data_IF_829886179887
#
_entry.id   IF_829886179887
#
_cell.length_a   1.000
_cell.length_b   1.000
_cell.length_c   1.000
_cell.angle_alpha   90.00
_cell.angle_beta   90.00
_cell.angle_gamma   90.00
#
_symmetry.space_group_name_H-M   'P 1'
#
loop_
_entity.id
_entity.type
_entity.pdbx_description
1 polymer ?
#
# COMPACT_ATOMS: atom_id res chain seq x y z
N UNK A 1 -8.17 -8.14 -3.84
CA UNK A 1 -7.69 -9.11 -3.47
C UNK A 1 -6.61 -9.84 -2.91
N UNK A 2 -6.92 -10.40 -1.73
CA UNK A 2 -5.68 -11.06 -0.65
C UNK A 2 -5.05 -12.34 -1.49
N UNK A 3 -4.35 -12.02 -0.98
CA UNK A 3 -3.03 -13.28 -0.89
C UNK A 3 -3.36 -14.51 -0.88
N UNK A 4 -4.71 -14.83 -0.15
CA UNK A 4 -5.01 -16.09 0.09
C UNK A 4 -6.13 -15.97 -1.04
N UNK A 5 -6.99 -14.66 -1.06
CA UNK A 5 -7.82 -15.38 -2.37
C UNK A 5 -7.51 -15.38 -3.82
N UNK A 6 -6.37 -14.78 -3.72
CA UNK A 6 -5.87 -14.87 -5.10
C UNK A 6 -4.57 -16.55 -5.43
N UNK A 7 -4.36 -17.28 -3.98
CA UNK A 7 -3.92 -18.77 -3.73
C UNK A 7 -4.87 -19.64 -4.05
N UNK A 8 -5.99 -19.27 -3.87
CA UNK A 8 -7.38 -19.71 -3.72
C UNK A 8 -7.91 -20.01 -5.25
N UNK A 9 -7.85 -18.74 -5.69
CA UNK A 9 -8.39 -18.62 -7.74
C UNK A 9 -7.44 -19.46 -8.56
N UNK A 10 -6.28 -19.48 -8.13
CA UNK A 10 -5.06 -19.82 -8.94
C UNK A 10 -5.31 -21.48 -8.48
N UNK A 11 -5.17 -21.96 -7.39
CA UNK A 11 -5.85 -23.47 -7.11
C UNK A 11 -7.14 -24.15 -7.95
N UNK A 12 -7.74 -23.38 -7.67
CA UNK A 12 -9.00 -23.84 -8.64
C UNK A 12 -8.81 -23.65 -9.94
N UNK A 13 -8.41 -23.01 -10.56
CA UNK A 13 -7.82 -23.28 -12.20
C UNK A 13 -6.73 -23.97 -12.67
N UNK A 14 -6.19 -24.53 -11.42
CA UNK A 14 -5.40 -25.48 -12.06
C UNK A 14 -6.02 -26.88 -11.89
N UNK A 15 -6.74 -26.76 -10.48
CA UNK A 15 -7.85 -28.03 -10.46
C UNK A 15 -8.79 -27.98 -11.64
N UNK A 16 -9.60 -26.91 -11.95
CA UNK A 16 -10.27 -27.35 -13.30
C UNK A 16 -9.65 -27.52 -14.26
N UNK A 17 -8.38 -27.36 -14.64
CA UNK A 17 -7.53 -27.71 -15.72
C UNK A 17 -7.17 -28.60 -15.95
N UNK A 18 -7.10 -29.54 -15.19
CA UNK A 18 -6.55 -30.93 -14.75
C UNK A 18 -4.63 -31.03 -15.43
N UNK A 19 -4.22 -29.25 -14.59
CA UNK A 19 -3.11 -29.52 -15.03
C UNK A 19 -1.72 -30.14 -13.36
N UNK A 20 -2.15 -30.34 -11.98
CA UNK A 20 -1.15 -31.33 -11.51
C UNK A 20 -0.48 -32.53 -11.88
N UNK A 21 0.47 -32.76 -12.00
CA UNK A 21 1.25 -34.30 -11.89
C UNK A 21 0.73 -35.15 -11.51
N UNK A 22 0.52 -36.47 -11.73
CA UNK A 22 -0.39 -37.52 -10.81
C UNK A 22 0.54 -38.21 -9.66
N UNK A 23 1.70 -37.85 -10.21
CA UNK A 23 3.31 -38.45 -9.51
C UNK A 23 3.50 -36.95 -8.63
N UNK A 24 3.12 -35.95 -8.33
CA UNK A 24 3.50 -35.03 -7.60
C UNK A 24 2.81 -33.80 -7.56
N UNK A 25 2.11 -33.99 -6.55
CA UNK A 25 1.25 -32.25 -5.76
C UNK A 25 1.98 -30.88 -5.77
N UNK A 26 3.40 -31.32 -6.23
CA UNK A 26 4.14 -29.94 -5.99
C UNK A 26 4.57 -29.16 -7.26
N UNK A 27 4.32 -30.06 -8.32
CA UNK A 27 4.58 -29.09 -9.78
C UNK A 27 3.34 -29.36 -10.92
N UNK A 28 3.13 -28.53 -11.39
CA UNK A 28 1.77 -28.18 -11.89
C UNK A 28 2.36 -28.25 -13.87
N UNK A 29 1.81 -29.14 -14.80
CA UNK A 29 1.73 -28.85 -16.31
C UNK A 29 1.69 -27.58 -16.61
N UNK A 30 2.51 -26.73 -17.54
CA UNK A 30 1.77 -25.15 -17.80
C UNK A 30 1.05 -25.03 -19.15
N UNK A 31 -0.17 -24.56 -18.74
CA UNK A 31 -0.76 -24.47 -20.17
C UNK A 31 -0.43 -23.14 -20.78
N UNK A 32 -0.36 -23.01 -21.84
CA UNK A 32 0.17 -21.50 -22.37
C UNK A 32 -0.47 -20.47 -22.08
N UNK A 33 -1.46 -19.72 -21.00
CA UNK A 33 -1.75 -19.08 -20.10
C UNK A 33 -0.83 -18.88 -18.97
N UNK A 34 -0.43 -20.11 -18.24
CA UNK A 34 0.34 -20.02 -16.90
C UNK A 34 2.22 -19.65 -18.23
N UNK A 35 2.09 -20.53 -18.86
CA UNK A 35 3.59 -20.51 -19.84
C UNK A 35 3.89 -18.95 -20.23
N UNK A 36 2.87 -18.09 -20.49
CA UNK A 36 3.11 -16.42 -21.01
C UNK A 36 3.25 -16.04 -19.58
N UNK A 37 2.41 -16.24 -18.72
CA UNK A 37 2.79 -15.33 -16.98
C UNK A 37 4.26 -15.49 -16.60
N UNK A 38 4.89 -16.89 -16.39
CA UNK A 38 6.23 -17.33 -16.48
C UNK A 38 7.10 -16.82 -17.82
N UNK A 39 6.69 -16.85 -18.83
CA UNK A 39 7.62 -16.62 -19.65
C UNK A 39 8.80 -15.19 -19.61
N UNK A 40 7.71 -14.06 -19.29
CA UNK A 40 8.54 -13.01 -19.10
C UNK A 40 9.57 -12.31 -19.78
N UNK A 41 9.58 -12.32 -20.89
CA UNK A 41 10.18 -11.63 -22.09
C UNK A 41 11.67 -12.84 -22.49
N UNK A 42 11.85 -13.65 -21.85
CA UNK A 42 12.84 -14.98 -22.13
C UNK A 42 12.14 -15.84 -23.38
N UNK A 43 12.20 -16.32 -24.43
CA UNK A 43 11.52 -17.11 -25.10
C UNK A 43 12.10 -18.65 -25.66
N UNK A 44 13.50 -18.57 -24.95
CA UNK A 44 13.93 -19.55 -25.47
C UNK A 44 13.93 -20.87 -24.01
N UNK A 45 13.68 -20.92 -23.03
CA UNK A 45 13.29 -22.02 -22.51
C UNK A 45 11.85 -21.94 -21.29
N UNK A 46 10.90 -21.97 -21.72
CA UNK A 46 9.68 -22.37 -20.62
C UNK A 46 9.91 -23.60 -20.36
N UNK A 47 9.96 -23.41 -19.56
CA UNK A 47 9.67 -25.37 -18.83
C UNK A 47 8.09 -25.65 -19.32
N UNK A 48 7.80 -26.84 -19.06
CA UNK A 48 6.55 -27.56 -19.47
C UNK A 48 5.90 -27.88 -18.35
N UNK A 49 7.03 -27.75 -17.37
CA UNK A 49 6.26 -28.04 -15.87
C UNK A 49 6.64 -26.85 -14.83
N UNK A 50 5.69 -26.28 -13.80
CA UNK A 50 6.87 -25.64 -12.96
C UNK A 50 6.26 -25.73 -11.52
N UNK A 51 6.72 -25.50 -10.52
CA UNK A 51 6.50 -26.00 -9.10
C UNK A 51 5.25 -24.99 -8.26
N UNK A 52 4.26 -25.12 -8.01
CA UNK A 52 3.69 -23.95 -7.40
C UNK A 52 3.34 -22.94 -6.93
N UNK A 53 4.80 -23.01 -6.04
CA UNK A 53 5.34 -21.68 -5.55
C UNK A 53 5.42 -20.97 -6.38
N UNK A 54 6.41 -21.87 -7.18
CA UNK A 54 7.04 -20.03 -8.58
C UNK A 54 5.79 -19.98 -9.29
N UNK A 55 5.31 -20.42 -9.67
CA UNK A 55 3.71 -19.87 -10.33
C UNK A 55 2.90 -18.78 -9.60
N UNK A 56 2.33 -19.14 -8.21
CA UNK A 56 2.22 -18.28 -7.28
C UNK A 56 3.01 -16.84 -7.20
N UNK A 57 4.28 -17.02 -6.71
CA UNK A 57 5.26 -15.71 -6.58
C UNK A 57 5.06 -15.43 -7.88
N UNK A 58 4.89 -15.85 -9.20
CA UNK A 58 4.69 -15.17 -10.47
C UNK A 58 3.24 -14.38 -10.91
N UNK A 59 2.09 -14.90 -10.31
CA UNK A 59 1.16 -14.49 -10.39
C UNK A 59 0.81 -13.55 -9.49
N UNK A 60 1.64 -13.24 -7.88
CA UNK A 60 1.66 -12.34 -7.00
C UNK A 60 2.31 -11.29 -7.66
N UNK A 61 3.51 -11.38 -8.30
CA UNK A 61 4.75 -10.67 -8.84
C UNK A 61 3.53 -9.78 -10.09
N UNK A 62 2.89 -10.12 -10.98
CA UNK A 62 1.87 -9.51 -11.87
C UNK A 62 1.16 -9.01 -11.26
N UNK A 63 0.37 -8.89 -9.76
CA UNK A 63 -0.23 -8.46 -9.14
C UNK A 63 0.14 -6.99 -8.58
N UNK A 64 -1.02 -5.91 -9.19
CA UNK A 64 -0.23 -4.93 -8.50
C UNK A 64 -0.80 -4.42 -7.13
N UNK A 65 0.45 -3.98 -6.72
CA UNK A 65 0.34 -3.82 -5.08
C UNK A 65 -0.69 -2.62 -4.87
N UNK A 66 -1.42 -3.15 -3.64
CA UNK A 66 -2.81 -1.90 -3.61
C UNK A 66 -2.86 -2.55 -1.95
N UNK A 67 -3.91 -1.49 -1.37
CA UNK A 67 -3.98 -1.54 0.35
C UNK A 67 -4.90 -1.02 0.43
N UNK A 68 -5.75 -1.59 1.43
CA UNK A 68 -7.14 -0.99 1.67
C UNK A 68 -6.85 -0.68 3.20
N UNK A 69 -7.25 0.16 3.49
CA UNK A 69 -7.64 0.91 4.94
C UNK A 69 -9.01 1.15 5.49
N UNK A 70 -8.83 0.71 6.01
CA UNK A 70 -10.42 0.93 7.08
C UNK A 70 -10.10 1.10 7.92
N UNK A 71 -11.36 2.57 8.31
CA UNK A 71 -11.28 3.66 9.36
C UNK A 71 -12.81 3.03 10.31
N UNK A 72 -12.88 3.14 11.38
CA UNK A 72 -14.30 2.93 11.71
C UNK A 72 -14.91 4.14 11.68
N UNK A 73 -15.95 3.43 11.33
CA UNK A 73 -17.29 4.28 10.66
C UNK A 73 -17.00 4.64 8.96
N UNK A 74 -15.76 4.22 7.85
CA UNK A 74 -16.14 4.30 6.76
C UNK A 74 -15.73 3.70 5.11
N UNK A 75 -15.99 3.41 4.66
CA UNK A 75 -16.06 2.79 3.76
C UNK A 75 -14.60 2.99 3.42
N UNK A 76 -13.93 1.58 3.39
CA UNK A 76 -12.44 1.63 3.31
C UNK A 76 -12.11 2.29 2.21
N UNK A 77 -10.97 3.01 1.86
CA UNK A 77 -10.55 3.72 0.71
C UNK A 77 -9.53 2.47 0.17
N UNK A 78 -9.36 2.23 -0.89
CA UNK A 78 -8.10 1.09 -1.62
C UNK A 78 -6.82 2.33 -2.80
N UNK A 79 -6.14 2.42 -2.38
CA UNK A 79 -5.19 2.84 -2.85
C UNK A 79 -4.31 1.94 -3.53
N UNK A 80 -3.67 2.09 -4.99
CA UNK A 80 -2.50 1.36 -5.46
C UNK A 80 -1.00 1.66 -4.99
N UNK A 81 -0.03 0.78 -4.84
CA UNK A 81 0.89 1.00 -4.67
C UNK A 81 1.39 0.89 -3.40
N UNK A 82 2.40 1.11 -2.44
CA UNK A 82 2.95 1.18 -1.29
C UNK A 82 2.37 2.19 -0.55
N UNK A 83 1.71 1.58 0.86
CA UNK A 83 0.67 2.64 1.61
C UNK A 83 2.22 3.48 1.85
N UNK A 84 2.32 4.51 1.92
CA UNK A 84 3.26 5.80 2.19
C UNK A 84 3.21 5.99 4.15
N UNK A 85 4.09 5.94 4.80
CA UNK A 85 3.55 6.08 6.08
C UNK A 85 3.89 7.46 6.47
N UNK A 86 3.29 7.80 7.50
CA UNK A 86 2.83 9.27 8.02
C UNK A 86 3.98 9.72 8.54
N UNK A 87 4.79 10.77 7.63
CA UNK A 87 5.87 11.02 7.99
C UNK A 87 5.67 12.63 8.93
N UNK A 88 5.95 12.35 10.22
CA UNK A 88 5.99 13.82 11.48
C UNK A 88 7.24 14.37 11.31
N UNK A 89 7.52 15.84 11.27
CA UNK A 89 8.71 16.19 11.72
C UNK A 89 8.69 17.79 11.59
N UNK A 90 10.02 17.66 12.96
CA UNK A 90 10.20 19.40 13.41
C UNK A 90 11.10 19.91 12.70
N UNK A 91 10.63 21.19 11.70
CA UNK A 91 11.13 22.02 11.48
C UNK A 91 11.90 23.59 11.85
N UNK A 92 12.60 24.10 11.42
CA UNK A 92 13.26 25.76 12.42
C UNK A 92 12.73 26.38 11.76
N UNK A 93 11.82 27.31 11.88
CA UNK A 93 12.14 28.34 10.77
C UNK A 93 12.22 29.54 11.07
N UNK A 94 12.53 30.88 10.35
CA UNK A 94 13.08 32.28 10.87
C UNK A 94 12.81 32.39 12.18
N UNK A 95 13.92 32.95 12.65
CA UNK A 95 13.72 33.46 14.55
C UNK A 95 13.71 32.37 15.22
N UNK A 96 14.44 31.42 15.36
CA UNK A 96 14.41 30.32 16.32
C UNK A 96 13.19 29.84 16.79
N UNK A 97 11.77 29.85 15.56
CA UNK A 97 10.61 29.61 15.84
C UNK A 97 10.46 27.84 15.09
N UNK A 98 9.47 26.94 15.79
CA UNK A 98 9.73 25.53 15.31
C UNK A 98 8.23 25.43 14.75
N UNK A 99 8.37 24.61 13.61
CA UNK A 99 6.76 24.35 13.17
C UNK A 99 6.76 22.74 13.07
N UNK A 100 5.72 21.89 13.05
CA UNK A 100 5.53 20.33 13.06
C UNK A 100 4.56 20.57 11.21
N UNK A 101 5.74 19.24 10.57
CA UNK A 101 5.07 19.29 9.95
C UNK A 101 4.64 17.56 9.31
N UNK A 102 3.61 17.78 9.13
CA UNK A 102 2.51 16.11 8.78
C UNK A 102 2.40 15.72 7.52
N UNK A 103 3.16 14.70 7.06
CA UNK A 103 2.76 14.33 5.60
C UNK A 103 2.11 12.92 5.67
N UNK A 104 1.51 12.69 4.24
CA UNK A 104 0.83 11.51 3.89
C UNK A 104 -0.15 10.87 4.61
N UNK A 105 -1.03 12.09 5.80
CA UNK A 105 -2.15 11.81 6.18
C UNK A 105 -3.64 11.37 5.19
N UNK A 106 -3.57 12.39 4.30
CA UNK A 106 -4.75 11.48 3.31
C UNK A 106 -4.74 10.29 2.66
N UNK A 107 -3.40 9.92 2.29
CA UNK A 107 -3.27 8.37 1.90
C UNK A 107 -3.75 7.30 3.01
N UNK A 108 -3.92 7.72 4.71
CA UNK A 108 -4.86 7.15 5.00
C UNK A 108 -6.73 6.58 5.35
N UNK A 109 -6.65 7.84 4.55
CA UNK A 109 -7.97 8.41 4.49
C UNK A 109 -8.41 9.66 5.54
N UNK A 110 -7.93 10.07 6.16
CA UNK A 110 -8.10 11.15 7.15
C UNK A 110 -8.23 12.21 6.72
N UNK A 111 -8.93 13.36 7.01
CA UNK A 111 -9.86 14.55 6.00
C UNK A 111 -8.73 15.48 6.98
N UNK A 112 -7.61 15.75 5.80
CA UNK A 112 -6.89 16.98 5.93
C UNK A 112 -7.84 18.22 6.42
N UNK A 113 -8.29 19.12 6.12
CA UNK A 113 -9.51 20.09 6.74
C UNK A 113 -9.82 19.77 8.03
N UNK A 114 -10.40 19.02 8.38
CA UNK A 114 -10.90 18.48 9.61
C UNK A 114 -9.92 18.20 10.48
N UNK A 115 -8.75 17.67 10.14
CA UNK A 115 -8.04 16.97 11.22
C UNK A 115 -6.86 18.59 11.53
N UNK A 116 -6.56 19.40 10.60
CA UNK A 116 -6.09 20.67 10.61
C UNK A 116 -7.10 21.48 11.75
N UNK A 117 -8.28 21.46 11.66
CA UNK A 117 -9.24 22.29 12.67
C UNK A 117 -9.12 21.47 14.12
N UNK A 118 -9.48 20.56 14.34
CA UNK A 118 -8.97 19.69 15.39
C UNK A 118 -7.83 20.11 16.20
N UNK A 119 -6.87 19.66 14.72
CA UNK A 119 -5.08 20.74 15.82
C UNK A 119 -5.27 21.65 16.46
N UNK A 120 -5.70 22.86 15.31
CA UNK A 120 -5.69 24.38 16.11
C UNK A 120 -6.58 24.09 17.04
N UNK A 121 -7.66 23.81 17.35
CA UNK A 121 -8.61 23.55 18.77
C UNK A 121 -7.97 23.14 19.77
N UNK A 122 -7.18 21.75 19.72
CA UNK A 122 -6.46 21.31 20.24
C UNK A 122 -4.89 21.59 21.16
N UNK A 123 -4.06 22.25 20.15
CA UNK A 123 -2.98 22.83 20.21
C UNK A 123 -2.88 24.26 20.43
N UNK A 124 -4.31 24.87 20.31
CA UNK A 124 -4.26 26.23 20.31
C UNK A 124 -3.15 26.92 19.68
N UNK A 125 -2.99 26.13 18.51
CA UNK A 125 -2.00 27.11 17.38
C UNK A 125 -2.39 26.78 15.85
N UNK A 126 -1.83 27.51 14.88
CA UNK A 126 -2.21 27.91 13.62
C UNK A 126 -1.81 26.30 13.13
N UNK A 127 -2.93 25.91 12.55
CA UNK A 127 -2.43 24.83 11.51
C UNK A 127 -2.71 25.08 9.90
N UNK A 128 -2.14 24.86 9.08
CA UNK A 128 -2.05 25.38 7.77
C UNK A 128 -1.73 24.23 6.48
N UNK A 129 -2.27 23.76 5.39
CA UNK A 129 -2.29 22.80 4.78
C UNK A 129 -1.27 23.60 3.30
N UNK A 130 -0.14 22.98 2.81
CA UNK A 130 0.41 23.00 2.43
C UNK A 130 0.58 22.36 1.18
N UNK A 131 0.62 22.57 -0.20
CA UNK A 131 0.81 21.47 -1.56
C UNK A 131 2.73 21.52 -1.58
N UNK A 132 3.08 20.37 -1.44
CA UNK A 132 4.59 21.03 -1.20
C UNK A 132 5.14 20.36 -2.67
N UNK A 133 5.74 20.91 -4.05
CA UNK A 133 6.38 19.77 -4.94
C UNK A 133 7.16 19.16 -4.53
N UNK A 134 6.91 17.90 -5.12
CA UNK A 134 7.68 16.53 -4.64
C UNK A 134 6.57 15.73 -3.75
N UNK A 135 5.55 16.12 -3.36
CA UNK A 135 5.13 14.91 -1.94
C UNK A 135 4.02 14.79 -2.80
N UNK A 136 2.84 13.42 -2.82
CA UNK A 136 1.90 13.50 -3.53
C UNK A 136 0.62 13.49 -3.03
N UNK A 137 1.06 13.77 -1.56
CA UNK A 137 -0.61 14.38 -0.71
C UNK A 137 -0.34 15.86 -0.36
N UNK A 138 -1.34 16.84 0.32
CA UNK A 138 -0.63 17.86 0.95
C UNK A 138 -0.15 17.40 2.00
N UNK A 139 0.79 18.16 2.52
CA UNK A 139 1.20 18.61 4.14
C UNK A 139 0.46 19.18 4.88
N UNK A 140 0.53 19.02 6.70
CA UNK A 140 0.10 19.77 7.23
C UNK A 140 1.41 20.43 8.10
N UNK A 141 1.05 21.59 8.38
CA UNK A 141 2.27 22.53 9.30
C UNK A 141 1.09 23.15 10.44
N UNK A 142 1.98 23.09 11.64
CA UNK A 142 1.54 23.29 12.66
C UNK A 142 2.42 23.84 13.40
N UNK A 143 2.56 25.41 13.67
CA UNK A 143 3.24 25.82 14.55
C UNK A 143 3.45 25.71 16.14
N UNK A 144 4.96 25.79 16.25
CA UNK A 144 5.32 25.09 17.44
C UNK A 144 5.74 23.41 17.18
N UNK A 145 6.53 23.08 18.40
CA UNK A 145 6.53 21.66 18.35
C UNK A 145 5.58 20.78 18.53
N UNK A 146 4.61 20.17 18.32
CA UNK A 146 3.56 19.45 18.88
C UNK A 146 3.81 17.95 18.23
N UNK A 147 4.77 17.49 18.21
CA UNK A 147 4.51 15.83 17.85
C UNK A 147 3.59 15.08 19.21
N UNK A 148 4.22 15.40 20.27
CA UNK A 148 3.39 14.60 21.54
C UNK A 148 1.43 14.82 20.95
N UNK A 149 1.10 15.77 20.75
CA UNK A 149 -0.08 16.04 20.58
C UNK A 149 -0.42 15.36 19.40
N UNK A 150 0.08 15.34 18.44
CA UNK A 150 -0.35 14.53 17.27
C UNK A 150 -0.07 13.06 17.48
N UNK A 151 0.82 12.52 18.16
CA UNK A 151 1.12 10.95 18.12
C UNK A 151 -0.20 10.78 19.04
N UNK A 152 -1.26 12.05 19.83
CA UNK A 152 -1.73 11.34 20.78
C UNK A 152 -3.37 11.48 19.69
N UNK A 153 -3.43 11.68 18.91
CA UNK A 153 -4.23 11.86 18.19
C UNK A 153 -4.41 10.90 16.82
N UNK A 154 -2.95 10.51 17.00
CA UNK A 154 -3.18 9.03 15.83
C UNK A 154 -3.10 7.90 17.11
N UNK A 155 -2.82 7.66 18.01
CA UNK A 155 -3.14 6.68 18.70
C UNK A 155 -4.07 6.20 19.64
#
# INVERSE_FOLDING_TARGET
>A
MTVSQARKYTAEYIRKHQLPLPNDNSTVRLDPVLKTLIAQGNTSEVPETAKWEEIMNRVLYKMSRSFKITTDGNSGFSQKGKLPMIDIRIANKAGGKKVTLINNLEAYGINMEEFSRECQRGVAASATINQVNGLKTPQLQIQGNQINFIEKILT
#
